data_IF_861328767295
#
_entry.id   IF_861328767295
#
_cell.length_a   1.000
_cell.length_b   1.000
_cell.length_c   1.000
_cell.angle_alpha   90.00
_cell.angle_beta   90.00
_cell.angle_gamma   90.00
#
_symmetry.space_group_name_H-M   'P 1'
#
loop_
_entity.id
_entity.type
_entity.pdbx_description
1 polymer ?
#
# COMPACT_ATOMS: atom_id res chain seq x y z
N UNK A 1 6.33 -20.61 26.85
CA UNK A 1 5.78 -18.66 26.44
C UNK A 1 6.71 -18.71 24.96
N UNK A 2 6.52 -19.14 23.74
CA UNK A 2 7.47 -19.27 22.60
C UNK A 2 7.62 -17.80 22.04
N UNK A 3 9.13 -17.22 22.34
CA UNK A 3 9.67 -15.90 22.08
C UNK A 3 9.27 -16.05 20.41
N UNK A 4 8.37 -15.82 19.81
CA UNK A 4 8.76 -14.96 18.45
C UNK A 4 9.59 -14.07 18.54
N UNK A 5 10.69 -14.38 17.03
CA UNK A 5 11.64 -13.25 16.74
C UNK A 5 11.18 -12.30 15.90
N UNK A 6 10.44 -11.04 17.04
CA UNK A 6 10.18 -10.10 16.53
C UNK A 6 10.96 -9.42 14.79
N UNK A 7 10.38 -9.58 13.87
CA UNK A 7 10.79 -8.80 12.88
C UNK A 7 11.12 -6.99 12.76
N UNK A 8 12.10 -6.82 13.11
CA UNK A 8 13.04 -5.65 13.12
C UNK A 8 13.43 -4.67 12.12
N UNK A 9 12.40 -5.28 11.29
CA UNK A 9 12.50 -4.11 10.07
C UNK A 9 11.15 -3.26 10.18
N UNK A 10 10.87 -2.28 9.23
CA UNK A 10 10.38 -0.80 9.04
C UNK A 10 9.32 -1.48 7.82
N UNK A 11 8.30 -1.91 7.86
CA UNK A 11 7.01 -2.32 7.18
C UNK A 11 5.94 -1.06 6.65
N UNK A 12 5.76 -0.30 6.09
CA UNK A 12 5.16 0.14 5.12
C UNK A 12 3.76 -0.27 4.19
N UNK A 13 2.60 0.13 4.48
CA UNK A 13 1.85 -0.01 3.69
C UNK A 13 1.10 1.05 2.98
N UNK A 14 1.18 0.98 1.81
CA UNK A 14 1.25 2.00 0.77
C UNK A 14 -0.49 1.99 -0.02
N UNK A 15 -1.24 2.83 0.39
CA UNK A 15 -2.83 2.57 -0.29
C UNK A 15 -2.58 3.67 -1.63
N UNK A 16 -3.17 3.34 -2.88
CA UNK A 16 -3.44 4.50 -3.66
C UNK A 16 -4.76 5.25 -3.00
N UNK A 17 -5.61 4.64 -2.39
CA UNK A 17 -6.88 5.34 -2.07
C UNK A 17 -7.20 5.00 -0.84
N UNK A 18 -7.25 6.96 -0.27
CA UNK A 18 -7.26 6.82 1.18
C UNK A 18 -9.12 6.08 1.81
N UNK A 19 -9.76 5.27 0.96
CA UNK A 19 -11.02 4.34 1.45
C UNK A 19 -9.79 3.27 2.02
N UNK A 20 -9.00 2.61 1.05
CA UNK A 20 -8.50 1.41 1.43
C UNK A 20 -7.24 1.50 2.73
N UNK A 21 -6.79 3.14 2.70
CA UNK A 21 -5.65 3.22 3.59
C UNK A 21 -6.31 2.57 4.59
N UNK A 22 -7.90 3.55 5.04
CA UNK A 22 -8.88 3.41 5.77
C UNK A 22 -8.82 2.29 6.79
N UNK A 23 -9.61 0.90 5.99
CA UNK A 23 -10.22 -0.02 5.80
C UNK A 23 -8.75 -1.48 6.34
N UNK A 24 -7.02 -1.11 5.53
CA UNK A 24 -6.44 -1.48 6.09
C UNK A 24 -6.04 -1.08 7.42
N UNK A 25 -5.71 0.14 7.71
CA UNK A 25 -5.86 0.68 9.06
C UNK A 25 -6.48 -0.05 9.95
N UNK A 26 -7.88 -0.28 9.77
CA UNK A 26 -8.32 -1.06 11.16
C UNK A 26 -8.05 -2.24 11.10
N UNK A 27 -7.57 -2.84 10.15
CA UNK A 27 -7.97 -4.30 9.98
C UNK A 27 -6.16 -4.69 10.67
N UNK A 28 -5.54 -3.89 10.71
CA UNK A 28 -3.90 -3.82 11.30
C UNK A 28 -4.43 -3.62 12.66
N UNK A 29 -4.65 -2.90 12.97
CA UNK A 29 -5.02 -2.25 14.45
C UNK A 29 -6.05 -3.54 15.45
N UNK A 30 -6.86 -4.41 14.88
CA UNK A 30 -7.30 -5.32 15.12
C UNK A 30 -7.04 -6.58 15.39
N UNK A 31 -5.54 -6.53 14.76
CA UNK A 31 -4.55 -7.85 14.97
C UNK A 31 -3.36 -7.53 15.67
N UNK A 32 -3.29 -6.25 16.35
CA UNK A 32 -2.32 -5.89 17.10
C UNK A 32 -0.89 -5.35 16.43
N UNK A 33 -1.00 -5.32 15.05
CA UNK A 33 -0.32 -4.66 13.82
C UNK A 33 -0.05 -3.40 13.93
N UNK A 34 0.44 -2.59 14.93
CA UNK A 34 -0.22 -1.11 15.29
C UNK A 34 1.49 -0.63 14.63
N UNK A 35 2.61 -1.30 14.33
CA UNK A 35 3.63 -0.86 14.57
C UNK A 35 3.66 -0.92 13.13
N UNK A 36 2.89 -0.96 11.98
CA UNK A 36 3.37 -0.91 10.89
C UNK A 36 2.19 0.23 10.20
N UNK A 37 3.01 0.92 9.16
CA UNK A 37 2.69 2.70 8.85
C UNK A 37 1.87 2.22 8.15
N UNK A 38 0.46 2.66 7.98
CA UNK A 38 -0.08 2.60 6.59
C UNK A 38 -0.73 4.17 6.04
N UNK A 39 -0.45 4.28 5.36
CA UNK A 39 -0.48 5.43 4.24
C UNK A 39 -0.74 5.67 2.70
N UNK A 40 -1.43 6.89 2.26
CA UNK A 40 -1.70 6.56 1.23
C UNK A 40 -0.44 7.28 0.60
N UNK A 41 -0.11 7.41 -1.19
CA UNK A 41 1.14 7.54 -1.67
C UNK A 41 1.73 8.79 -1.50
N UNK A 42 0.65 9.86 -1.47
CA UNK A 42 0.93 11.61 -1.26
C UNK A 42 1.32 11.70 -0.10
N UNK A 43 1.10 10.74 0.86
CA UNK A 43 1.96 10.97 2.42
C UNK A 43 2.96 10.50 2.48
N UNK A 44 3.32 9.37 1.63
CA UNK A 44 4.44 8.85 1.82
C UNK A 44 5.73 10.21 1.26
N UNK A 45 5.65 10.91 0.28
CA UNK A 45 6.90 11.91 0.21
C UNK A 45 7.61 12.06 1.68
N UNK A 46 8.92 11.63 0.51
CA UNK A 46 10.19 11.56 1.35
C UNK A 46 10.26 10.29 2.49
N UNK A 47 9.33 9.55 3.23
CA UNK A 47 9.35 8.56 3.83
C UNK A 47 9.78 7.52 2.80
N UNK A 48 10.65 6.59 3.44
CA UNK A 48 11.26 4.87 3.52
C UNK A 48 10.84 4.05 4.44
N UNK A 49 10.95 2.85 3.98
CA UNK A 49 10.74 1.85 4.88
C UNK A 49 11.24 0.43 4.44
N UNK A 50 12.34 -0.50 5.04
CA UNK A 50 12.90 -1.60 4.86
C UNK A 50 11.71 -2.45 3.57
N UNK A 51 10.79 -2.53 3.81
CA UNK A 51 10.16 -3.44 2.96
C UNK A 51 8.39 -2.69 2.44
N UNK A 52 8.44 -1.94 1.84
CA UNK A 52 7.29 -1.45 1.10
C UNK A 52 5.80 -2.34 0.77
N UNK A 53 4.61 -2.58 1.07
CA UNK A 53 3.61 -3.05 0.43
C UNK A 53 2.47 -2.13 -0.18
N UNK A 54 2.68 -2.25 -1.46
CA UNK A 54 1.76 -1.28 -2.53
C UNK A 54 0.29 -1.87 -2.37
N UNK A 55 -0.40 -1.05 -2.07
CA UNK A 55 -1.87 -1.78 -2.48
C UNK A 55 -2.71 -0.75 -3.52
N UNK A 56 -3.49 -1.57 -4.93
CA UNK A 56 -3.56 -0.63 -5.91
C UNK A 56 -4.86 -0.40 -6.16
N UNK A 57 -5.59 -1.74 -5.12
CA UNK A 57 -7.10 -1.71 -5.24
C UNK A 57 -7.91 -0.58 -4.70
N UNK A 58 -8.84 0.15 -5.69
CA UNK A 58 -9.92 0.87 -4.85
C UNK A 58 -11.58 0.01 -4.01
N UNK A 59 -11.51 -0.22 -2.92
CA UNK A 59 -12.50 -0.30 -2.27
C UNK A 59 -14.07 -0.29 -2.65
N UNK A 60 -14.79 -1.39 -3.14
CA UNK A 60 -16.10 -0.91 -3.69
C UNK A 60 -15.90 -0.49 -5.20
N UNK A 61 -14.95 -0.79 -6.12
CA UNK A 61 -15.11 -0.97 -7.52
C UNK A 61 -15.34 -1.78 -8.28
N UNK A 62 -16.89 -2.19 -8.29
CA UNK A 62 -17.67 -3.09 -9.31
C UNK A 62 -17.63 -2.54 -10.77
N UNK A 63 -16.56 -2.08 -11.63
CA UNK A 63 -16.81 -1.81 -12.67
C UNK A 63 -15.39 -1.53 -13.23
N UNK A 64 -15.15 -2.43 -14.45
CA UNK A 64 -13.55 -2.56 -14.76
C UNK A 64 -13.31 -0.70 -15.69
N UNK A 65 -14.02 0.30 -15.15
CA UNK A 65 -13.84 1.36 -16.13
C UNK A 65 -12.66 1.97 -15.32
N UNK A 66 -11.28 1.57 -16.28
CA UNK A 66 -9.95 2.12 -16.43
C UNK A 66 -9.62 3.57 -15.91
N UNK A 67 -10.92 4.64 -16.49
CA UNK A 67 -10.95 6.16 -16.28
C UNK A 67 -10.63 6.82 -14.78
N UNK A 68 -9.50 7.29 -15.12
CA UNK A 68 -9.07 8.23 -13.37
C UNK A 68 -8.54 6.85 -12.53
N UNK A 69 -7.99 5.64 -13.03
CA UNK A 69 -7.06 5.01 -12.25
C UNK A 69 -5.92 5.69 -11.90
N UNK A 70 -5.48 5.08 -10.40
CA UNK A 70 -4.21 5.89 -9.89
C UNK A 70 -2.94 5.56 -10.16
N UNK A 71 -3.08 4.95 -11.30
CA UNK A 71 -1.57 5.05 -12.44
C UNK A 71 -1.55 5.64 -13.46
N UNK A 72 -2.27 5.97 -13.89
CA UNK A 72 -2.59 7.00 -14.86
C UNK A 72 -1.73 8.43 -13.90
N UNK A 73 -1.16 8.57 -12.88
CA UNK A 73 -0.55 9.42 -12.15
C UNK A 73 0.70 8.82 -12.36
N UNK A 74 1.73 8.85 -12.62
CA UNK A 74 3.11 8.22 -13.09
C UNK A 74 3.92 8.69 -11.92
N UNK A 75 3.67 10.56 -11.57
CA UNK A 75 4.48 10.76 -10.63
C UNK A 75 4.06 10.08 -9.00
N UNK A 76 3.20 10.14 -8.60
CA UNK A 76 2.21 9.54 -7.75
C UNK A 76 2.54 7.64 -7.68
N UNK A 77 2.33 7.28 -8.41
CA UNK A 77 3.09 5.80 -8.86
C UNK A 77 4.19 5.91 -8.54
N UNK A 78 5.29 6.62 -8.75
CA UNK A 78 6.73 6.68 -8.82
C UNK A 78 6.84 6.99 -7.23
N UNK A 79 6.68 7.45 -6.66
CA UNK A 79 6.30 7.83 -5.50
C UNK A 79 5.91 6.58 -4.27
N UNK A 80 5.20 5.99 -4.98
CA UNK A 80 4.91 4.96 -3.78
C UNK A 80 5.79 3.66 -4.22
N UNK A 81 6.18 3.48 -5.55
CA UNK A 81 7.01 2.09 -5.81
C UNK A 81 8.27 2.51 -5.65
N UNK A 82 8.63 3.56 -5.06
CA UNK A 82 10.05 3.45 -4.82
C UNK A 82 10.85 4.26 -3.06
N UNK A 83 9.36 3.61 -2.78
CA UNK A 83 9.59 3.76 -0.74
C UNK A 83 10.09 2.25 -0.46
N UNK A 84 10.42 1.08 -0.90
CA UNK A 84 11.01 -0.09 -0.01
C UNK A 84 12.78 0.36 -0.60
N UNK A 85 13.10 -0.05 0.87
CA UNK A 85 14.96 -0.08 0.66
C UNK A 85 15.00 -1.41 0.22
N UNK A 86 14.92 -2.81 0.95
CA UNK A 86 15.44 -4.12 0.64
C UNK A 86 14.16 -4.30 -0.54
N UNK A 87 12.89 -4.30 -0.62
CA UNK A 87 11.87 -5.03 -1.10
C UNK A 87 10.47 -4.74 -1.02
N UNK A 88 9.92 -4.71 -2.36
CA UNK A 88 8.70 -4.33 -2.34
C UNK A 88 7.55 -5.56 -2.61
N UNK A 89 6.32 -5.39 -2.03
CA UNK A 89 5.26 -6.20 -2.43
C UNK A 89 4.34 -5.29 -3.60
N UNK A 90 3.90 -5.83 -4.52
CA UNK A 90 2.43 -5.12 -5.23
C UNK A 90 0.97 -6.19 -5.23
N UNK A 91 0.03 -5.56 -4.38
CA UNK A 91 -1.10 -5.84 -4.41
C UNK A 91 -2.39 -5.36 -5.50
N UNK A 92 -2.99 -6.47 -5.91
CA UNK A 92 -3.57 -5.47 -7.22
C UNK A 92 -4.14 -6.28 -7.69
N UNK A 93 -5.32 -6.09 -8.45
CA UNK A 93 -6.35 -6.75 -9.77
C UNK A 93 -5.32 -6.44 -11.24
N UNK A 94 -4.21 -7.24 -11.24
CA UNK A 94 -3.94 -7.33 -12.48
C UNK A 94 -4.57 -6.71 -13.66
N UNK A 95 -5.91 -7.11 -14.38
CA UNK A 95 -6.81 -6.81 -15.05
C UNK A 95 -6.77 -5.19 -15.47
N UNK A 96 -7.40 -4.34 -13.74
CA UNK A 96 -7.27 -3.06 -14.27
C UNK A 96 -5.75 -2.07 -14.01
N UNK A 97 -5.26 -3.08 -13.89
CA UNK A 97 -3.26 -2.49 -13.73
C UNK A 97 -2.96 -2.50 -15.82
N UNK A 98 -3.64 -3.62 -16.26
CA UNK A 98 -3.47 -3.71 -17.76
C UNK A 98 -4.12 -2.70 -18.76
N UNK A 99 -5.52 -2.25 -18.11
CA UNK A 99 -6.17 -1.43 -19.19
C UNK A 99 -6.10 0.10 -18.35
N UNK A 100 -5.36 0.62 -17.76
CA UNK A 100 -5.28 1.55 -17.25
C UNK A 100 -4.20 2.36 -18.11
#
# INVERSE_FOLDING_TARGET
MVLRTRFTCTVRVICFYAGQAKEVGVALEEREMADDIVSTADGCQIHEADLAIVVTTKAGLTTVDGSGAFWNHERRVNVALSRGKFGMSVIGNFKMLWTA
#
